data_IF_770905131635
#
_entry.id   IF_770905131635
#
_cell.length_a   1.000
_cell.length_b   1.000
_cell.length_c   1.000
_cell.angle_alpha   90.00
_cell.angle_beta   90.00
_cell.angle_gamma   90.00
#
_symmetry.space_group_name_H-M   'P 1'
#
loop_
_entity.id
_entity.type
_entity.pdbx_description
1 polymer ?
#
# COMPACT_ATOMS: atom_id res chain seq x y z
N UNK A 1 -8.88 13.00 6.71
CA UNK A 1 -7.58 13.42 5.95
C UNK A 1 -6.09 12.30 6.20
N UNK A 2 -5.21 13.09 5.53
CA UNK A 2 -3.98 11.87 5.66
C UNK A 2 -3.03 12.11 6.59
N UNK A 3 -2.24 11.21 7.51
CA UNK A 3 -1.19 11.51 8.12
C UNK A 3 -1.83 12.27 9.79
N UNK A 4 -3.53 11.66 9.71
CA UNK A 4 -3.95 12.31 11.38
C UNK A 4 -3.21 11.23 11.93
N UNK A 5 -3.07 12.02 13.08
CA UNK A 5 -2.31 11.19 14.27
C UNK A 5 -3.32 10.60 15.19
N UNK A 6 -3.11 9.70 16.18
CA UNK A 6 -4.28 8.63 16.55
C UNK A 6 -4.94 9.54 17.46
N UNK A 7 -4.22 10.31 18.54
CA UNK A 7 -4.67 11.39 19.21
C UNK A 7 -5.75 12.25 18.84
N UNK A 8 -5.34 12.88 17.50
CA UNK A 8 -6.85 13.12 16.87
C UNK A 8 -7.74 12.74 16.44
N UNK A 9 -7.64 11.39 16.19
CA UNK A 9 -8.69 10.48 15.59
C UNK A 9 -9.59 10.27 16.53
N UNK A 10 -9.24 10.11 17.81
CA UNK A 10 -9.58 9.52 19.21
C UNK A 10 -10.54 10.75 19.51
N UNK A 11 -9.53 11.80 19.27
CA UNK A 11 -10.76 13.25 20.00
C UNK A 11 -11.86 12.91 19.33
N UNK A 12 -11.51 13.64 18.17
CA UNK A 12 -12.30 13.78 16.72
C UNK A 12 -14.08 12.80 17.47
N UNK A 13 -13.57 11.64 17.37
CA UNK A 13 -14.32 10.18 17.35
C UNK A 13 -15.31 10.26 18.59
N UNK A 14 -14.89 10.95 20.06
CA UNK A 14 -15.56 11.64 21.18
C UNK A 14 -16.57 12.89 20.41
N UNK A 15 -15.94 13.70 20.54
CA UNK A 15 -16.16 15.09 20.01
C UNK A 15 -17.75 15.04 19.11
N UNK A 16 -18.04 14.21 17.47
CA UNK A 16 -18.58 13.73 16.93
C UNK A 16 -19.36 12.85 17.13
N UNK A 17 -18.93 12.43 18.26
CA UNK A 17 -20.22 10.94 18.78
C UNK A 17 -20.16 9.86 17.52
N UNK A 18 -19.42 9.50 16.93
CA UNK A 18 -18.98 8.79 16.04
C UNK A 18 -20.11 6.96 16.22
N UNK A 19 -20.45 6.78 15.63
CA UNK A 19 -20.55 5.08 15.42
C UNK A 19 -19.35 4.18 15.11
N UNK A 20 -18.63 4.60 14.23
CA UNK A 20 -17.53 3.94 13.97
C UNK A 20 -16.10 4.87 13.54
N UNK A 21 -14.91 3.74 14.07
CA UNK A 21 -14.04 4.66 13.40
C UNK A 21 -13.23 3.50 11.98
N UNK A 22 -12.86 4.67 11.18
CA UNK A 22 -12.56 3.78 9.81
C UNK A 22 -10.58 4.12 9.42
N UNK A 23 -10.03 3.34 9.25
CA UNK A 23 -8.25 3.94 9.01
C UNK A 23 -8.04 2.83 7.46
N UNK A 24 -7.72 4.11 6.97
CA UNK A 24 -6.81 3.75 5.25
C UNK A 24 -5.61 3.71 5.55
N UNK A 25 -5.11 2.81 4.72
CA UNK A 25 -3.10 2.86 4.82
C UNK A 25 -2.64 2.13 3.60
N UNK A 26 -1.78 2.81 2.95
CA UNK A 26 -1.26 2.74 1.50
C UNK A 26 0.10 1.77 1.70
N UNK A 27 1.20 2.31 2.81
CA UNK A 27 2.48 1.67 3.39
C UNK A 27 2.19 0.83 4.37
N UNK A 28 3.58 0.15 4.26
CA UNK A 28 3.45 -1.02 5.46
C UNK A 28 3.87 -0.74 7.08
N UNK A 29 4.18 0.90 7.01
CA UNK A 29 4.13 1.42 7.80
C UNK A 29 3.07 1.48 8.67
N UNK A 30 1.57 2.05 7.67
CA UNK A 30 0.60 2.76 8.40
C UNK A 30 -0.10 1.31 8.90
N UNK A 31 0.68 -0.24 8.82
CA UNK A 31 -0.11 -1.25 9.63
C UNK A 31 0.31 -0.82 10.68
N UNK A 32 1.07 -0.74 11.17
CA UNK A 32 2.01 -0.62 12.77
C UNK A 32 0.82 0.39 13.06
N UNK A 33 0.88 1.61 12.69
CA UNK A 33 -0.05 2.77 13.24
C UNK A 33 -1.27 2.45 12.84
N UNK A 34 -2.08 1.59 12.64
CA UNK A 34 -3.51 1.02 12.95
C UNK A 34 -3.65 -0.04 13.97
N UNK A 35 -1.87 -0.30 14.35
CA UNK A 35 -2.09 -1.54 15.42
C UNK A 35 -1.92 -0.80 16.60
N UNK A 36 -1.32 0.50 16.65
CA UNK A 36 -1.22 1.59 17.86
C UNK A 36 -2.47 2.24 17.65
N UNK A 37 -3.38 2.49 17.25
CA UNK A 37 -5.16 3.25 17.24
C UNK A 37 -6.01 2.17 17.88
N UNK A 38 -5.97 0.92 17.28
CA UNK A 38 -7.02 -0.43 18.22
C UNK A 38 -6.63 -0.09 19.90
N UNK A 39 -4.88 -0.49 19.90
CA UNK A 39 -4.43 -0.81 21.52
C UNK A 39 -5.14 0.79 22.00
N UNK A 40 -4.74 2.04 21.52
CA UNK A 40 -5.42 3.31 22.31
C UNK A 40 -6.78 3.57 22.58
N UNK A 41 -7.55 2.79 21.00
CA UNK A 41 -9.33 3.12 21.44
C UNK A 41 -9.55 1.97 22.61
N UNK A 42 -8.75 0.74 22.82
CA UNK A 42 -8.62 0.08 23.91
C UNK A 42 -8.47 0.51 25.03
N UNK A 43 -7.59 1.44 25.68
CA UNK A 43 -7.66 2.11 26.57
C UNK A 43 -7.94 2.85 26.76
N UNK A 44 -8.68 4.02 25.74
CA UNK A 44 -9.42 5.04 25.71
C UNK A 44 -10.79 4.84 26.10
N UNK A 45 -11.57 3.29 26.20
CA UNK A 45 -12.50 2.38 26.96
C UNK A 45 -13.55 2.69 25.59
N UNK A 46 -13.41 3.01 24.19
CA UNK A 46 -13.79 2.91 22.95
C UNK A 46 -15.13 1.71 23.13
N UNK A 47 -16.05 1.76 22.87
CA UNK A 47 -17.14 0.51 22.06
C UNK A 47 -17.61 0.93 21.03
N UNK A 48 -17.32 1.06 20.33
CA UNK A 48 -17.77 1.46 18.75
C UNK A 48 -16.47 0.46 17.74
N UNK A 49 -17.37 -0.05 16.83
CA UNK A 49 -16.69 -0.90 15.88
C UNK A 49 -15.64 0.11 15.22
N UNK A 50 -13.99 -0.72 14.88
CA UNK A 50 -12.95 -0.45 13.76
C UNK A 50 -13.04 -0.91 12.55
N UNK A 51 -12.99 -0.28 11.96
CA UNK A 51 -13.09 -0.85 9.96
C UNK A 51 -11.34 -0.14 9.82
N UNK A 52 -10.71 -1.81 9.18
CA UNK A 52 -9.52 -1.38 8.62
C UNK A 52 -9.71 -1.76 6.97
N UNK A 53 -9.16 -0.58 6.20
CA UNK A 53 -8.91 -0.84 4.97
C UNK A 53 -7.52 -0.33 4.11
N UNK A 54 -7.57 0.24 2.84
CA UNK A 54 -6.21 0.46 1.79
C UNK A 54 -5.37 -0.63 1.73
N UNK A 55 -4.64 -0.37 0.67
CA UNK A 55 -3.94 -0.97 -0.18
C UNK A 55 -2.98 -1.90 0.83
N UNK A 56 -2.40 -1.86 1.72
CA UNK A 56 -1.61 -2.80 2.65
C UNK A 56 -1.72 -3.66 3.63
N UNK A 57 -3.45 -3.55 3.73
CA UNK A 57 -4.21 -4.27 4.72
C UNK A 57 -4.88 -5.99 4.18
N UNK A 58 -4.92 -6.69 4.66
CA UNK A 58 -5.06 -7.85 4.71
C UNK A 58 -6.33 -8.41 5.85
N UNK A 59 -7.13 -9.45 5.50
CA UNK A 59 -7.80 -10.19 6.66
C UNK A 59 -6.66 -10.56 7.75
N UNK A 60 -5.83 -11.62 6.93
CA UNK A 60 -4.84 -12.32 7.64
C UNK A 60 -4.06 -10.96 8.42
N UNK A 61 -3.80 -10.21 8.02
CA UNK A 61 -3.12 -9.12 8.89
C UNK A 61 -4.05 -8.64 9.85
N UNK A 62 -4.78 -8.00 9.61
CA UNK A 62 -6.29 -7.72 10.66
C UNK A 62 -6.20 -8.43 11.87
N UNK A 63 -6.58 -9.69 11.65
CA UNK A 63 -6.83 -11.06 12.73
C UNK A 63 -5.55 -11.44 13.41
N UNK A 64 -4.18 -11.16 12.73
CA UNK A 64 -2.86 -11.50 13.41
C UNK A 64 -2.46 -10.70 14.22
N UNK A 65 -2.26 -8.79 13.66
CA UNK A 65 -1.78 -8.16 14.44
C UNK A 65 -2.57 -6.65 15.08
N UNK A 66 -3.99 -6.92 14.61
CA UNK A 66 -4.79 -5.37 14.71
C UNK A 66 -5.78 -6.00 15.66
N UNK A 67 -6.26 -6.84 15.43
CA UNK A 67 -7.84 -7.10 16.52
C UNK A 67 -7.42 -7.61 17.58
N UNK A 68 -6.44 -8.02 17.73
CA UNK A 68 -6.22 -8.17 19.44
C UNK A 68 -5.49 -7.36 20.33
N UNK A 69 -5.78 -6.14 19.58
CA UNK A 69 -5.07 -4.78 20.36
C UNK A 69 -6.79 -4.24 20.68
N UNK A 70 -7.90 -4.54 20.23
CA UNK A 70 -9.11 -3.88 20.11
C UNK A 70 -10.33 -5.33 20.01
N UNK A 71 -11.07 -5.43 21.21
CA UNK A 71 -12.19 -6.36 21.43
C UNK A 71 -13.13 -6.25 20.64
N UNK A 72 -13.38 -4.50 20.94
CA UNK A 72 -15.11 -3.93 20.43
C UNK A 72 -15.07 -4.12 18.83
N UNK A 73 -14.57 -5.26 18.32
CA UNK A 73 -14.77 -5.45 16.76
C UNK A 73 -14.24 -4.77 16.18
N UNK A 74 -12.98 -5.68 15.31
CA UNK A 74 -11.99 -4.94 14.76
C UNK A 74 -12.59 -5.57 13.18
N UNK A 75 -12.74 -5.14 12.02
CA UNK A 75 -13.38 -5.33 10.77
C UNK A 75 -12.49 -5.52 10.03
N UNK A 76 -11.77 -5.87 8.63
CA UNK A 76 -10.96 -5.71 7.51
C UNK A 76 -12.39 -5.48 6.83
N UNK A 77 -11.92 -4.52 5.59
CA UNK A 77 -12.78 -4.18 4.52
C UNK A 77 -11.97 -4.27 3.62
N UNK A 78 -12.31 -4.77 2.03
CA UNK A 78 -11.81 -5.34 0.84
C UNK A 78 -11.64 -4.14 0.39
N UNK A 79 -12.81 -3.05 0.05
CA UNK A 79 -13.05 -2.40 -0.93
C UNK A 79 -14.18 -1.52 -0.58
N UNK A 80 -14.88 -0.46 -0.99
CA UNK A 80 -16.01 1.00 -0.85
C UNK A 80 -17.37 0.03 -1.13
N UNK A 81 -17.27 -1.00 -1.93
CA UNK A 81 -18.47 -1.37 -2.06
C UNK A 81 -19.01 -2.45 -1.25
N UNK A 82 -17.79 -2.98 -0.54
CA UNK A 82 -18.42 -4.11 0.69
C UNK A 82 -18.76 -3.28 1.94
N UNK A 83 -17.87 -2.05 2.14
CA UNK A 83 -17.93 -1.59 2.83
C UNK A 83 -19.59 -0.99 3.48
N UNK A 84 -20.31 -0.63 2.85
CA UNK A 84 -21.85 -0.25 2.38
C UNK A 84 -22.59 -1.86 3.37
N UNK A 85 -22.22 -2.89 2.82
CA UNK A 85 -22.74 -3.84 3.37
C UNK A 85 -22.30 -4.05 4.90
N UNK A 86 -21.23 -3.84 4.86
CA UNK A 86 -20.71 -4.27 6.82
C UNK A 86 -20.73 -2.99 7.45
N UNK A 87 -21.13 -1.76 6.91
CA UNK A 87 -21.29 -0.71 7.91
C UNK A 87 -22.96 -1.06 8.30
N UNK A 88 -24.23 -1.42 7.14
CA UNK A 88 -25.21 -1.50 7.06
C UNK A 88 -25.70 -2.69 8.37
N UNK A 89 -24.73 -3.89 8.71
CA UNK A 89 -24.88 -4.79 9.53
C UNK A 89 -23.99 -4.57 11.11
N UNK A 90 -22.96 -3.40 11.55
CA UNK A 90 -22.83 -3.08 12.38
C UNK A 90 -23.73 -1.94 12.75
N UNK A 91 -24.64 -1.59 12.32
CA UNK A 91 -25.66 -0.14 12.68
C UNK A 91 -27.09 -1.16 13.22
N UNK A 92 -27.30 -2.24 12.48
CA UNK A 92 -28.21 -3.00 12.76
C UNK A 92 -27.98 -3.33 14.20
N UNK A 93 -29.53 -3.13 14.92
CA UNK A 93 -29.25 -3.51 16.23
C UNK A 93 -29.49 -4.74 16.89
N UNK A 94 -30.37 -5.27 15.84
CA UNK A 94 -30.55 -6.59 16.27
C UNK A 94 -29.16 -7.61 15.90
N UNK A 95 -28.39 -7.78 14.42
CA UNK A 95 -27.44 -8.30 13.96
C UNK A 95 -26.15 -7.69 14.08
N UNK A 96 -26.01 -6.56 15.02
CA UNK A 96 -24.57 -5.67 15.37
C UNK A 96 -23.88 -7.50 15.98
N UNK A 97 -24.17 -7.71 17.13
CA UNK A 97 -23.48 -8.59 18.21
C UNK A 97 -22.80 -10.28 17.46
N UNK A 98 -24.48 -10.63 17.31
CA UNK A 98 -23.78 -11.76 16.03
C UNK A 98 -22.69 -11.44 14.82
N UNK A 99 -22.93 -10.25 14.26
CA UNK A 99 -21.93 -10.34 12.89
C UNK A 99 -20.51 -9.78 13.57
N UNK A 100 -20.22 -9.27 14.56
CA UNK A 100 -19.10 -9.21 15.55
C UNK A 100 -18.47 -10.28 16.40
N UNK A 101 -19.74 -11.35 16.71
CA UNK A 101 -18.95 -12.46 17.40
C UNK A 101 -18.32 -13.29 16.22
N UNK A 102 -19.53 -13.54 14.76
CA UNK A 102 -19.28 -14.22 13.74
C UNK A 102 -17.57 -13.75 13.16
N UNK A 103 -17.15 -12.79 12.88
CA UNK A 103 -15.89 -12.21 12.23
C UNK A 103 -14.81 -12.17 13.91
N UNK A 104 -15.37 -12.44 14.87
CA UNK A 104 -14.20 -12.57 15.74
C UNK A 104 -14.03 -14.28 15.45
N UNK A 105 -14.56 -15.40 15.69
CA UNK A 105 -14.42 -16.53 15.42
C UNK A 105 -13.49 -16.94 14.28
N UNK A 106 -14.13 -15.83 12.99
CA UNK A 106 -13.30 -16.31 11.44
C UNK A 106 -11.49 -15.94 12.25
N UNK A 107 -11.44 -14.53 12.59
CA UNK A 107 -10.47 -14.20 13.02
C UNK A 107 -9.32 -14.94 13.78
N UNK A 108 -9.94 -16.01 14.87
CA UNK A 108 -9.62 -17.01 15.53
C UNK A 108 -9.03 -18.12 15.08
N UNK A 109 -9.33 -18.69 14.02
CA UNK A 109 -9.51 -19.72 12.75
C UNK A 109 -8.27 -19.33 11.98
N UNK A 110 -7.98 -17.88 11.15
CA UNK A 110 -6.75 -17.24 10.57
C UNK A 110 -5.84 -17.18 11.80
N UNK A 111 -5.89 -16.63 12.90
CA UNK A 111 -4.81 -16.95 14.28
C UNK A 111 -4.18 -18.26 13.81
N UNK A 112 -4.91 -19.14 14.21
CA UNK A 112 -4.34 -20.79 14.39
C UNK A 112 -3.49 -21.20 12.96
N UNK A 113 -4.63 -20.85 12.33
CA UNK A 113 -4.20 -21.40 11.06
C UNK A 113 -2.78 -20.84 10.54
N UNK A 114 -2.25 -19.30 10.80
CA UNK A 114 -0.92 -18.58 10.39
C UNK A 114 0.06 -19.47 11.53
N UNK A 115 -0.16 -19.67 12.71
CA UNK A 115 0.92 -20.09 13.75
C UNK A 115 1.09 -21.48 13.77
N UNK A 116 0.12 -22.21 13.24
CA UNK A 116 0.03 -23.69 12.99
C UNK A 116 1.38 -23.79 11.76
N UNK A 117 1.21 -22.42 10.42
CA UNK A 117 2.33 -22.61 9.63
C UNK A 117 3.59 -22.13 10.09
N UNK A 118 3.68 -21.58 10.80
CA UNK A 118 5.06 -20.69 11.51
C UNK A 118 6.22 -22.08 11.78
N UNK A 119 5.75 -23.13 12.27
CA UNK A 119 6.79 -24.40 12.25
C UNK A 119 6.95 -24.93 11.20
N UNK A 120 6.59 -24.79 9.86
CA UNK A 120 6.78 -25.48 8.70
C UNK A 120 8.12 -25.44 7.49
N UNK A 121 8.59 -24.05 8.20
CA UNK A 121 10.13 -24.47 7.30
C UNK A 121 11.58 -24.17 8.28
N UNK A 122 12.70 -25.04 8.00
CA UNK A 122 13.33 -24.73 8.96
C UNK A 122 14.29 -23.96 8.15
N UNK A 123 14.39 -22.54 9.49
CA UNK A 123 15.46 -21.32 8.56
C UNK A 123 16.28 -21.74 9.10
N UNK A 124 17.73 -21.67 7.66
CA UNK A 124 19.07 -21.50 7.83
C UNK A 124 19.40 -20.29 8.51
N UNK A 125 20.57 -20.63 9.11
CA UNK A 125 21.54 -19.29 9.64
C UNK A 125 21.82 -18.81 8.60
N UNK A 126 22.23 -17.85 8.89
CA UNK A 126 22.15 -16.76 7.82
C UNK A 126 23.74 -16.20 8.05
N UNK A 127 24.40 -17.38 8.32
CA UNK A 127 26.29 -17.43 7.65
C UNK A 127 25.93 -18.43 6.42
N UNK A 128 24.79 -19.58 6.49
CA UNK A 128 24.84 -20.47 6.20
C UNK A 128 24.19 -19.93 4.47
N UNK A 129 23.34 -18.92 4.71
CA UNK A 129 22.49 -18.57 3.52
C UNK A 129 23.43 -17.41 2.40
N UNK A 130 24.70 -16.76 3.09
CA UNK A 130 25.30 -15.86 2.72
C UNK A 130 26.87 -16.91 1.77
N UNK A 131 27.01 -18.02 2.19
CA UNK A 131 27.93 -19.10 1.94
C UNK A 131 27.27 -19.85 0.59
N UNK A 132 26.10 -19.35 0.56
CA UNK A 132 25.41 -19.70 -0.94
C UNK A 132 24.77 -18.82 -1.72
N UNK A 133 25.16 -17.81 -1.54
CA UNK A 133 25.09 -16.52 -2.36
C UNK A 133 25.23 -16.96 -3.86
N UNK A 134 24.90 -16.67 -4.69
CA UNK A 134 25.16 -16.75 -6.04
C UNK A 134 26.78 -16.04 -6.47
N UNK A 135 27.57 -16.92 -6.89
CA UNK A 135 28.90 -16.74 -6.94
C UNK A 135 28.42 -15.73 -8.80
N UNK A 136 29.09 -14.54 -8.82
CA UNK A 136 29.07 -13.73 -10.13
C UNK A 136 30.14 -13.79 -10.38
N UNK A 137 31.01 -13.87 -11.55
CA UNK A 137 32.29 -13.66 -11.97
C UNK A 137 32.00 -12.26 -12.55
N UNK A 138 32.63 -10.89 -12.31
CA UNK A 138 32.31 -9.78 -12.54
C UNK A 138 33.00 -9.33 -13.01
N UNK A 139 33.30 -9.36 -14.44
CA UNK A 139 34.68 -9.02 -15.63
C UNK A 139 34.08 -7.35 -15.79
N UNK A 140 35.77 -6.23 -15.79
CA UNK A 140 35.17 -5.09 -16.16
C UNK A 140 34.89 -4.57 -17.42
N UNK A 141 34.92 -5.40 -18.04
CA UNK A 141 34.42 -5.15 -19.69
C UNK A 141 32.61 -5.61 -19.81
N UNK A 142 31.97 -6.20 -18.52
CA UNK A 142 30.81 -6.33 -18.66
C UNK A 142 29.98 -5.36 -18.06
N UNK A 143 30.59 -4.55 -17.46
CA UNK A 143 29.77 -3.52 -16.40
C UNK A 143 29.57 -2.18 -17.03
N UNK A 144 28.61 -1.94 -17.50
CA UNK A 144 27.96 -0.64 -18.59
C UNK A 144 28.65 0.01 -17.46
N UNK A 145 29.41 1.44 -17.95
CA UNK A 145 29.64 2.35 -17.74
C UNK A 145 28.38 3.65 -17.71
N UNK A 146 27.45 4.32 -16.83
CA UNK A 146 26.79 5.54 -17.06
C UNK A 146 27.44 6.36 -17.90
N UNK A 147 26.94 7.18 -18.85
CA UNK A 147 27.25 8.63 -19.47
C UNK A 147 27.64 9.82 -18.26
N UNK A 148 27.01 9.57 -16.95
CA UNK A 148 27.10 10.33 -15.94
C UNK A 148 27.70 9.68 -14.37
N UNK A 149 27.61 10.39 -13.67
CA UNK A 149 27.82 9.92 -12.08
C UNK A 149 27.19 11.25 -11.56
N UNK A 150 26.61 10.84 -10.31
CA UNK A 150 26.10 12.27 -9.11
C UNK A 150 24.88 12.21 -9.81
N UNK A 151 23.56 13.14 -8.92
CA UNK A 151 22.40 13.39 -9.07
C UNK A 151 22.30 14.79 -10.57
N UNK A 152 20.96 14.37 -10.65
CA UNK A 152 20.76 15.42 -11.67
C UNK A 152 19.29 16.04 -10.73
N UNK A 153 18.90 16.43 -11.40
CA UNK A 153 16.95 17.05 -11.46
C UNK A 153 16.71 17.40 -12.47
N UNK A 154 15.06 17.47 -12.67
CA UNK A 154 14.54 18.36 -13.67
C UNK A 154 13.13 19.02 -13.08
N UNK A 155 13.09 20.16 -12.94
CA UNK A 155 12.20 20.76 -12.15
C UNK A 155 11.13 21.37 -12.40
N UNK A 156 10.84 21.04 -14.13
CA UNK A 156 9.77 21.38 -15.41
C UNK A 156 10.32 19.93 -16.14
N UNK A 157 9.69 18.63 -15.93
CA UNK A 157 9.40 18.02 -16.92
C UNK A 157 8.52 17.57 -17.61
N UNK A 158 8.82 17.20 -19.19
CA UNK A 158 7.80 17.72 -20.09
C UNK A 158 6.88 16.78 -19.41
N UNK A 159 5.18 17.17 -19.35
CA UNK A 159 4.08 16.14 -19.24
C UNK A 159 3.76 15.72 -20.29
N UNK A 160 3.68 16.04 -21.92
CA UNK A 160 3.75 15.90 -22.72
C UNK A 160 4.47 14.24 -22.79
N UNK A 161 5.64 14.39 -22.37
CA UNK A 161 6.47 12.72 -22.61
C UNK A 161 5.87 12.25 -21.49
N UNK A 162 5.72 12.21 -20.54
CA UNK A 162 4.77 11.31 -19.17
C UNK A 162 3.76 10.83 -19.80
N UNK A 163 2.82 11.63 -20.52
CA UNK A 163 1.62 11.22 -20.97
C UNK A 163 1.51 9.64 -21.59
N UNK A 164 2.66 9.69 -22.66
CA UNK A 164 3.53 8.52 -23.28
C UNK A 164 3.42 7.18 -22.71
N UNK A 165 3.89 7.51 -21.31
CA UNK A 165 4.38 6.39 -20.37
C UNK A 165 2.93 5.51 -19.54
N UNK A 166 1.87 6.27 -19.53
CA UNK A 166 0.97 6.15 -18.87
C UNK A 166 0.24 4.63 -18.99
N UNK A 167 0.31 3.90 -18.19
CA UNK A 167 -0.21 2.23 -18.41
C UNK A 167 -1.60 2.82 -17.63
N UNK A 168 -2.76 2.66 -18.42
CA UNK A 168 -4.08 3.00 -18.25
C UNK A 168 -4.59 1.84 -17.56
N UNK A 169 -4.30 0.59 -17.66
CA UNK A 169 -4.67 -0.73 -16.59
C UNK A 169 -4.56 -0.45 -15.35
N UNK A 170 -4.19 0.11 -14.24
CA UNK A 170 -4.27 0.37 -12.98
C UNK A 170 -5.10 1.78 -13.02
N UNK A 171 -5.31 2.44 -13.93
CA UNK A 171 -6.47 3.38 -14.09
C UNK A 171 -7.43 2.91 -13.90
N UNK A 172 -7.87 2.41 -15.01
CA UNK A 172 -9.38 1.52 -14.55
C UNK A 172 -9.78 0.73 -13.17
N UNK A 173 -8.65 0.19 -13.12
CA UNK A 173 -8.77 -0.97 -11.30
C UNK A 173 -8.80 0.08 -10.68
N UNK A 174 -8.70 1.03 -10.35
CA UNK A 174 -9.00 2.26 -9.69
C UNK A 174 -10.28 2.92 -9.27
N UNK A 175 -10.88 2.77 -10.87
CA UNK A 175 -12.65 3.03 -10.91
C UNK A 175 -13.39 1.43 -10.85
N UNK A 176 -13.12 0.05 -10.30
CA UNK A 176 -13.45 -0.96 -10.60
C UNK A 176 -13.63 -1.52 -11.52
N UNK A 177 -12.84 -1.30 -12.57
CA UNK A 177 -13.12 -1.83 -13.77
C UNK A 177 -12.22 -2.68 -14.49
N UNK A 178 -11.85 -3.88 -14.21
CA UNK A 178 -10.94 -5.08 -14.11
C UNK A 178 -11.02 -5.56 -15.24
N UNK A 179 -10.14 -5.02 -15.86
CA UNK A 179 -9.13 -5.27 -17.37
C UNK A 179 -8.13 -4.85 -17.58
N UNK A 180 -7.72 -4.96 -18.89
CA UNK A 180 -6.44 -4.65 -19.46
C UNK A 180 -6.62 -3.86 -20.51
N UNK A 181 -5.44 -2.48 -20.05
CA UNK A 181 -5.77 -1.53 -21.49
C UNK A 181 -5.03 -2.10 -22.61
N UNK A 182 -5.50 -1.99 -23.78
CA UNK A 182 -6.93 -1.40 -24.26
C UNK A 182 -8.12 -2.44 -24.82
N UNK A 183 -7.32 -3.76 -24.35
CA UNK A 183 -8.59 -4.77 -24.60
C UNK A 183 -9.74 -4.66 -23.65
N UNK A 184 -9.87 -3.89 -22.28
CA UNK A 184 -11.48 -3.58 -21.90
C UNK A 184 -11.96 -2.72 -22.34
N UNK A 185 -11.71 -2.14 -23.37
CA UNK A 185 -12.70 -1.18 -24.11
C UNK A 185 -13.66 -2.26 -25.17
N UNK A 186 -13.42 -3.63 -25.57
CA UNK A 186 -13.67 -4.73 -26.12
C UNK A 186 -15.21 -5.97 -25.45
N UNK A 187 -14.77 -5.90 -23.89
CA UNK A 187 -15.57 -6.42 -22.59
C UNK A 187 -17.18 -6.07 -23.10
N UNK A 188 -17.93 -7.12 -23.08
CA UNK A 188 -19.75 -6.75 -22.97
C UNK A 188 -20.27 -6.28 -22.02
N UNK A 189 -19.33 -6.53 -20.90
CA UNK A 189 -20.58 -6.12 -19.74
C UNK A 189 -19.89 -4.49 -19.26
N UNK A 190 -18.58 -4.43 -19.48
CA UNK A 190 -17.97 -2.91 -19.35
C UNK A 190 -17.34 -1.98 -19.80
N UNK A 191 -16.89 -2.56 -21.01
CA UNK A 191 -16.10 -1.50 -22.01
C UNK A 191 -17.02 -0.41 -22.81
N UNK A 192 -18.22 -0.18 -22.65
CA UNK A 192 -18.67 1.36 -23.23
C UNK A 192 -18.61 1.57 -21.78
N UNK A 193 -18.48 1.45 -20.74
CA UNK A 193 -18.12 2.65 -19.63
C UNK A 193 -16.61 2.65 -19.44
N UNK A 194 -15.97 1.89 -19.97
CA UNK A 194 -14.37 1.90 -19.90
C UNK A 194 -13.81 2.72 -20.72
N UNK A 195 -14.73 3.36 -21.93
CA UNK A 195 -14.59 4.09 -22.63
C UNK A 195 -15.03 5.49 -22.49
N UNK A 196 -16.30 5.70 -21.96
CA UNK A 196 -16.51 6.96 -21.40
C UNK A 196 -15.69 7.26 -20.47
N UNK A 197 -14.84 6.65 -19.67
CA UNK A 197 -14.62 7.03 -18.62
C UNK A 197 -12.78 7.24 -19.15
N UNK A 198 -12.41 6.76 -20.12
CA UNK A 198 -11.32 6.47 -20.51
C UNK A 198 -11.44 8.54 -21.76
N UNK A 199 -12.48 8.23 -22.19
CA UNK A 199 -12.90 10.11 -22.69
C UNK A 199 -12.67 11.38 -22.09
N UNK A 200 -13.43 11.21 -20.69
CA UNK A 200 -13.46 12.01 -19.61
C UNK A 200 -11.95 12.39 -19.13
N UNK A 201 -11.04 11.13 -18.82
CA UNK A 201 -9.83 11.49 -18.49
C UNK A 201 -9.26 11.87 -19.43
N UNK A 202 -9.28 11.63 -20.94
CA UNK A 202 -8.51 12.13 -21.75
C UNK A 202 -8.81 13.83 -22.22
N UNK A 203 -9.99 13.82 -21.44
CA UNK A 203 -10.28 15.29 -21.66
C UNK A 203 -9.49 16.06 -20.62
N UNK A 204 -9.72 15.58 -19.30
CA UNK A 204 -8.96 16.48 -18.23
C UNK A 204 -7.63 15.87 -18.48
N UNK A 205 -6.88 15.15 -18.99
CA UNK A 205 -5.41 15.45 -19.06
C UNK A 205 -5.17 16.35 -20.36
N UNK A 206 -5.45 16.45 -21.01
CA UNK A 206 -5.43 17.30 -22.51
C UNK A 206 -5.30 18.91 -21.51
N UNK A 207 -6.41 19.11 -20.92
CA UNK A 207 -6.55 20.46 -20.08
C UNK A 207 -5.50 20.37 -18.79
N UNK A 208 -4.95 19.79 -18.27
CA UNK A 208 -3.83 19.78 -17.40
C UNK A 208 -2.40 19.70 -17.97
N UNK A 209 -2.47 19.41 -19.60
CA UNK A 209 -1.09 19.18 -20.32
C UNK A 209 -1.04 20.83 -20.69
N UNK A 210 -2.60 21.52 -21.41
CA UNK A 210 -2.50 22.61 -22.21
C UNK A 210 -2.57 24.03 -21.36
N UNK A 211 -2.95 23.24 -20.47
CA UNK A 211 -3.33 24.65 -19.18
C UNK A 211 -1.53 24.66 -18.34
N UNK A 212 -1.20 23.86 -18.44
CA UNK A 212 0.36 23.49 -17.51
C UNK A 212 -0.60 23.47 -15.86
N UNK A 213 -1.63 22.72 -15.46
CA UNK A 213 -2.39 22.78 -13.91
C UNK A 213 -0.95 22.78 -13.32
N UNK A 214 -0.55 21.69 -13.13
CA UNK A 214 0.28 21.46 -12.36
C UNK A 214 2.57 20.93 -13.37
N UNK A 215 3.31 20.96 -12.40
CA UNK A 215 4.61 20.77 -13.24
C UNK A 215 5.13 19.62 -12.57
N UNK A 216 5.57 18.62 -13.33
CA UNK A 216 5.83 17.19 -13.18
C UNK A 216 7.49 17.67 -12.82
N UNK A 217 8.20 16.65 -11.77
CA UNK A 217 9.55 17.20 -11.28
C UNK A 217 10.29 15.81 -10.61
N UNK A 218 11.84 15.45 -11.23
CA UNK A 218 12.25 14.32 -10.74
C UNK A 218 13.47 15.02 -10.47
N UNK A 219 13.75 13.74 -9.87
CA UNK A 219 15.95 13.61 -9.57
C UNK A 219 15.99 12.68 -9.42
N UNK A 220 17.48 12.03 -9.80
CA UNK A 220 17.77 10.65 -10.62
C UNK A 220 19.25 10.96 -10.18
N UNK A 221 19.93 9.49 -10.38
CA UNK A 221 21.41 9.61 -10.41
C UNK A 221 21.91 8.30 -10.35
N UNK A 222 23.41 8.29 -11.18
CA UNK A 222 23.63 7.40 -10.61
C UNK A 222 25.40 7.29 -10.02
N UNK A 223 25.37 6.47 -9.16
CA UNK A 223 26.74 6.64 -8.03
C UNK A 223 27.36 4.79 -8.58
N UNK A 224 28.74 5.22 -8.36
CA UNK A 224 29.91 4.13 -8.27
C UNK A 224 29.19 3.37 -7.18
N UNK A 225 29.19 2.02 -7.26
CA UNK A 225 28.71 1.49 -5.78
C UNK A 225 29.95 -0.44 -5.84
N UNK A 226 29.75 -1.33 -4.95
CA UNK A 226 29.87 -2.39 -5.11
C UNK A 226 29.18 -3.01 -3.88
N UNK A 227 28.94 -4.63 -4.01
CA UNK A 227 28.38 -5.15 -3.15
C UNK A 227 29.66 -5.32 -1.97
N UNK A 228 28.67 -5.35 -0.78
CA UNK A 228 29.50 -5.27 0.48
C UNK A 228 28.76 -6.30 1.96
N UNK A 229 29.26 -7.98 1.58
CA UNK A 229 28.26 -8.94 2.37
C UNK A 229 26.87 -8.96 1.75
N UNK A 230 25.83 -8.09 2.36
CA UNK A 230 24.18 -8.04 1.91
C UNK A 230 24.14 -7.03 1.59
N UNK A 231 24.65 -5.80 1.52
CA UNK A 231 24.57 -4.11 1.18
C UNK A 231 25.38 -3.64 -0.22
N UNK A 232 24.90 -2.69 -0.30
CA UNK A 232 25.57 -1.92 -1.34
C UNK A 232 26.13 -0.73 -0.96
N UNK A 233 27.25 -0.31 -1.33
CA UNK A 233 28.10 0.76 -0.49
C UNK A 233 28.27 1.60 -2.07
N UNK A 234 27.85 2.89 -1.80
CA UNK A 234 28.08 3.80 -2.61
C UNK A 234 29.28 4.62 -2.44
N UNK A 235 30.14 5.39 -3.62
CA UNK A 235 31.39 5.80 -3.60
C UNK A 235 31.03 7.39 -4.25
N UNK A 236 31.79 8.62 -3.26
CA UNK A 236 32.01 9.53 -4.38
C UNK A 236 32.24 9.97 -5.71
N UNK A 237 33.25 9.01 -6.24
CA UNK A 237 33.75 9.02 -7.65
C UNK A 237 33.95 7.49 -8.19
N UNK A 238 34.35 7.55 -8.95
CA UNK A 238 34.92 6.07 -10.09
C UNK A 238 36.37 5.08 -9.10
N UNK A 239 36.92 6.18 -8.28
CA UNK A 239 38.42 5.67 -8.20
C UNK A 239 37.75 5.18 -6.76
N UNK A 240 37.03 5.09 -6.13
CA UNK A 240 36.40 4.16 -4.86
C UNK A 240 36.63 4.44 -3.61
N UNK A 241 37.54 5.52 -3.57
CA UNK A 241 38.81 5.71 -2.01
C UNK A 241 37.49 5.87 -1.23
N UNK A 242 36.67 6.84 -1.44
CA UNK A 242 35.71 7.72 0.01
C UNK A 242 34.10 7.07 -0.61
N UNK A 243 33.57 6.39 0.38
CA UNK A 243 32.09 6.22 0.68
C UNK A 243 31.11 7.49 0.38
N UNK A 244 30.09 7.34 0.10
CA UNK A 244 29.82 8.39 0.04
C UNK A 244 28.71 8.61 1.24
#
# INVERSE_FOLDING_TARGET
GVMVPCDKILKAAREENVDMIGLSGLITPSLDEMSHVAKEMHRGGFDLPLLIGGATTSREHTAVKIAPGYEMGTLHVLDASRAVGVVGKLLSENGREDFIATNTTLQDELREKHYSKRKAKPLLPIAKVRSLATQIDWRAEDIPQPEFTGVRSEDDFSLETLVEFIDWSPFFHAWELQGRYPKIFDDPAVGDKAKELFDDAKELLDRIVGEKLFTAKCAYGFFPANRIGDDVELFTDVTRTKRL
#
